data_IF_614021742908
#
_entry.id   IF_614021742908
#
_cell.length_a   1.000
_cell.length_b   1.000
_cell.length_c   1.000
_cell.angle_alpha   90.00
_cell.angle_beta   90.00
_cell.angle_gamma   90.00
#
_symmetry.space_group_name_H-M   'P 1'
#
loop_
_entity.id
_entity.type
_entity.pdbx_description
1 polymer ?
#
# COMPACT_ATOMS: atom_id res chain seq x y z
N UNK A 1 -15.12 12.25 9.19
CA UNK A 1 -13.80 11.66 7.95
C UNK A 1 -12.65 12.74 8.14
N UNK A 2 -11.97 12.13 9.09
CA UNK A 2 -10.73 13.23 8.42
C UNK A 2 -9.42 12.67 7.64
N UNK A 3 -8.67 13.48 7.09
CA UNK A 3 -7.59 12.83 6.09
C UNK A 3 -6.89 11.93 6.71
N UNK A 4 -6.56 11.59 7.81
CA UNK A 4 -5.72 9.94 8.07
C UNK A 4 -6.85 9.18 7.82
N UNK A 5 -8.33 9.32 8.63
CA UNK A 5 -9.04 7.84 8.53
C UNK A 5 -9.81 7.35 7.43
N UNK A 6 -9.51 8.34 6.14
CA UNK A 6 -9.54 8.49 4.85
C UNK A 6 -8.24 7.31 4.26
N UNK A 7 -7.13 7.82 4.61
CA UNK A 7 -6.20 7.02 4.10
C UNK A 7 -5.74 5.83 4.66
N UNK A 8 -6.02 5.13 6.09
CA UNK A 8 -6.14 4.43 6.99
C UNK A 8 -7.54 3.41 6.22
N UNK A 9 -8.45 3.86 5.78
CA UNK A 9 -9.46 3.25 5.10
C UNK A 9 -9.08 3.14 3.81
N UNK A 10 -8.20 3.90 3.34
CA UNK A 10 -7.80 3.53 1.84
C UNK A 10 -6.82 2.37 1.24
N UNK A 11 -5.67 2.14 2.80
CA UNK A 11 -5.21 1.18 3.39
C UNK A 11 -5.56 -0.07 3.69
N UNK A 12 -6.55 -0.41 4.12
CA UNK A 12 -7.70 -1.88 4.52
C UNK A 12 -8.04 -2.14 3.18
N UNK A 13 -8.85 -1.55 2.46
CA UNK A 13 -9.03 -1.60 1.21
C UNK A 13 -8.29 -2.09 0.37
N UNK A 14 -6.86 -1.51 -0.04
CA UNK A 14 -5.93 -2.07 -0.88
C UNK A 14 -5.66 -3.48 -0.90
N UNK A 15 -5.50 -3.42 0.58
CA UNK A 15 -4.93 -4.89 1.29
C UNK A 15 -5.85 -5.80 1.06
N UNK A 16 -7.04 -5.90 1.31
CA UNK A 16 -8.36 -6.27 1.01
C UNK A 16 -7.85 -6.80 -0.64
N UNK A 17 -7.87 -6.08 -1.41
CA UNK A 17 -7.96 -6.07 -3.15
C UNK A 17 -6.75 -6.62 -3.26
N UNK A 18 -5.44 -6.65 -2.88
CA UNK A 18 -4.43 -7.84 -3.22
C UNK A 18 -4.24 -8.74 -2.43
N UNK A 19 -5.29 -9.49 -0.97
CA UNK A 19 -5.74 -10.47 -0.82
C UNK A 19 -6.87 -11.33 -2.01
N UNK A 20 -7.97 -10.63 -2.81
CA UNK A 20 -8.91 -11.21 -3.38
C UNK A 20 -7.57 -11.33 -4.86
N UNK A 21 -6.87 -10.19 -5.51
CA UNK A 21 -6.06 -10.75 -6.49
C UNK A 21 -5.26 -11.90 -6.39
N UNK A 22 -4.51 -11.99 -5.18
CA UNK A 22 -3.56 -13.27 -4.91
C UNK A 22 -4.47 -14.66 -5.08
N UNK A 23 -5.54 -14.51 -4.40
CA UNK A 23 -6.54 -15.67 -4.61
C UNK A 23 -7.07 -15.96 -6.12
N UNK A 24 -7.55 -15.09 -6.81
CA UNK A 24 -7.40 -15.40 -8.16
C UNK A 24 -6.30 -15.92 -9.13
N UNK A 25 -5.32 -15.31 -8.18
CA UNK A 25 -4.20 -16.02 -9.33
C UNK A 25 -4.13 -17.35 -9.39
N UNK A 26 -3.96 -17.76 -8.01
CA UNK A 26 -3.87 -19.05 -7.26
C UNK A 26 -4.77 -19.78 -7.86
N UNK A 27 -6.43 -19.31 -8.58
CA UNK A 27 -7.31 -20.41 -9.03
C UNK A 27 -7.52 -20.22 -11.02
N UNK A 28 -6.83 -19.19 -11.35
CA UNK A 28 -6.20 -18.98 -12.90
C UNK A 28 -4.62 -20.38 -13.01
N UNK A 29 -3.56 -20.36 -12.33
CA UNK A 29 -2.86 -21.16 -12.07
C UNK A 29 -3.39 -22.67 -12.31
N UNK A 30 -4.31 -22.92 -11.52
CA UNK A 30 -4.72 -24.41 -11.44
C UNK A 30 -6.12 -24.31 -12.86
N UNK A 31 -6.27 -23.46 -13.54
CA UNK A 31 -7.26 -23.61 -14.55
C UNK A 31 -7.13 -23.82 -15.72
N UNK A 32 -7.61 -24.56 -16.90
CA UNK A 32 -7.31 -24.43 -18.50
C UNK A 32 -6.80 -23.46 -19.33
N UNK A 33 -6.59 -22.31 -18.47
CA UNK A 33 -5.86 -20.97 -19.10
C UNK A 33 -4.79 -21.70 -19.96
N UNK A 34 -4.26 -20.60 -21.07
CA UNK A 34 -2.91 -20.89 -21.59
C UNK A 34 -2.10 -20.07 -21.18
N UNK A 35 -0.50 -20.76 -21.26
CA UNK A 35 0.28 -20.04 -20.33
C UNK A 35 0.93 -18.85 -20.18
N UNK A 36 0.72 -17.97 -22.02
CA UNK A 36 1.24 -17.05 -21.96
C UNK A 36 0.20 -16.29 -21.71
N UNK A 37 -0.96 -16.49 -20.92
CA UNK A 37 -1.83 -15.25 -20.45
C UNK A 37 -1.77 -15.59 -18.91
N UNK A 38 -1.52 -16.55 -18.92
CA UNK A 38 -0.58 -16.67 -17.24
C UNK A 38 0.89 -16.28 -17.03
N UNK A 39 1.53 -16.28 -17.59
CA UNK A 39 2.42 -15.27 -17.49
C UNK A 39 2.20 -13.98 -17.51
N UNK A 40 1.08 -13.29 -18.65
CA UNK A 40 1.00 -12.07 -18.84
C UNK A 40 0.42 -11.23 -17.57
N UNK A 41 -0.52 -12.32 -16.90
CA UNK A 41 -1.08 -11.97 -15.36
C UNK A 41 0.00 -11.62 -14.74
N UNK A 42 1.13 -12.51 -14.32
CA UNK A 42 1.73 -13.06 -13.06
C UNK A 42 3.01 -11.43 -13.45
N UNK A 43 2.86 -10.77 -14.39
CA UNK A 43 4.01 -9.58 -14.48
C UNK A 43 3.13 -8.78 -13.88
N UNK A 44 1.87 -8.44 -14.43
CA UNK A 44 1.04 -7.39 -14.02
C UNK A 44 1.12 -7.27 -12.82
N UNK A 45 0.44 -8.58 -11.97
CA UNK A 45 0.46 -9.00 -10.39
C UNK A 45 2.05 -8.39 -9.71
N UNK A 46 2.68 -8.76 -10.43
CA UNK A 46 4.38 -8.24 -9.70
C UNK A 46 4.71 -7.22 -10.04
N UNK A 47 4.22 -6.18 -11.11
CA UNK A 47 4.98 -4.83 -11.97
C UNK A 47 3.51 -4.36 -10.51
N UNK A 48 2.28 -4.47 -10.04
CA UNK A 48 1.29 -3.81 -9.38
C UNK A 48 1.67 -3.88 -7.61
N UNK A 49 2.44 -4.90 -7.19
CA UNK A 49 2.99 -5.65 -6.17
C UNK A 49 4.27 -4.70 -5.98
N UNK A 50 4.76 -4.43 -6.95
CA UNK A 50 6.15 -3.44 -6.80
C UNK A 50 5.93 -2.22 -6.78
N UNK A 51 4.89 -1.93 -7.60
CA UNK A 51 5.02 -0.09 -6.76
C UNK A 51 4.29 -0.13 -5.56
N UNK A 52 3.12 -1.04 -5.05
CA UNK A 52 2.61 -1.01 -3.50
C UNK A 52 3.62 -1.04 -3.22
N UNK A 53 5.07 -1.77 -2.93
CA UNK A 53 6.15 -1.72 -2.01
C UNK A 53 6.52 -0.31 -1.81
N UNK A 54 6.86 0.41 -3.01
CA UNK A 54 7.33 1.23 -3.14
C UNK A 54 6.61 2.49 -2.40
N UNK A 55 5.78 2.62 -2.62
CA UNK A 55 4.30 3.47 -1.77
C UNK A 55 4.24 3.67 -0.72
N UNK A 56 4.09 1.93 0.29
CA UNK A 56 4.30 1.63 1.30
C UNK A 56 5.80 2.37 1.63
N UNK A 57 7.04 1.78 1.54
CA UNK A 57 8.02 2.69 2.17
C UNK A 57 7.98 3.98 2.12
N UNK A 58 7.41 4.23 1.22
CA UNK A 58 7.43 5.88 1.75
C UNK A 58 6.11 6.39 2.12
N UNK A 59 5.40 5.87 2.01
CA UNK A 59 3.74 6.11 3.29
C UNK A 59 4.31 5.96 4.59
N UNK A 60 5.75 4.53 4.82
CA UNK A 60 5.57 5.07 6.32
C UNK A 60 6.92 6.55 7.08
N UNK A 61 7.14 6.82 6.20
CA UNK A 61 8.17 7.97 6.40
C UNK A 61 7.20 8.90 6.73
N UNK A 62 5.78 9.09 6.16
CA UNK A 62 5.18 10.66 6.33
C UNK A 62 4.18 9.79 7.85
N UNK A 63 3.64 8.68 7.65
CA UNK A 63 3.39 7.78 9.19
C UNK A 63 4.18 8.51 10.60
N UNK A 64 5.82 7.85 10.32
CA UNK A 64 6.87 8.57 11.41
C UNK A 64 6.88 10.01 11.81
N UNK A 65 6.03 10.98 10.75
CA UNK A 65 5.96 12.13 11.19
C UNK A 65 4.87 13.00 12.09
N UNK A 66 4.01 11.57 11.92
CA UNK A 66 3.20 11.83 12.74
C UNK A 66 3.24 11.73 14.10
N UNK A 67 3.92 10.60 14.29
CA UNK A 67 4.38 10.52 15.89
C UNK A 67 5.41 11.48 15.97
N UNK A 68 5.29 12.40 15.39
CA UNK A 68 6.36 13.89 15.70
C UNK A 68 4.94 15.28 17.03
N UNK A 69 4.57 14.22 17.84
CA UNK A 69 4.06 15.08 18.45
C UNK A 69 5.47 15.81 19.55
N UNK A 70 5.47 16.99 19.50
CA UNK A 70 6.05 18.12 20.18
C UNK A 70 7.67 18.19 19.25
N UNK A 71 7.84 18.53 17.84
CA UNK A 71 9.42 19.10 17.54
C UNK A 71 8.68 20.65 17.42
N UNK A 72 8.90 20.88 18.99
CA UNK A 72 9.32 22.61 18.58
C UNK A 72 8.55 23.84 18.50
N UNK A 73 7.61 23.90 19.59
CA UNK A 73 6.90 25.34 19.83
C UNK A 73 8.32 26.43 20.93
N UNK A 74 8.86 26.53 19.88
CA UNK A 74 9.80 27.99 20.20
C UNK A 74 9.39 28.62 21.26
N UNK A 75 8.98 29.21 22.48
CA UNK A 75 8.39 29.95 22.92
C UNK A 75 10.01 31.07 23.05
N UNK A 76 9.22 32.14 22.31
CA UNK A 76 10.27 33.71 22.54
C UNK A 76 10.71 33.58 23.69
N UNK A 77 12.12 34.05 24.07
CA UNK A 77 12.78 34.10 25.05
C UNK A 77 12.60 35.58 25.33
N UNK A 78 11.80 36.04 25.89
CA UNK A 78 11.86 37.36 26.66
C UNK A 78 13.25 37.51 27.58
N UNK A 79 13.91 38.33 26.99
CA UNK A 79 15.28 38.79 27.84
C UNK A 79 15.99 40.49 26.84
#
# INVERSE_FOLDING_TARGET
MTPLEIISRLCEITEELSGIVKKQQEMIERSKVEEGVKEELRNMVNEADGKLDVLEYHMRRYCDTDDVGAFGKEQPSDD
#
